data_IF_819279722220
#
_entry.id   IF_819279722220
#
_cell.length_a   1.000
_cell.length_b   1.000
_cell.length_c   1.000
_cell.angle_alpha   90.00
_cell.angle_beta   90.00
_cell.angle_gamma   90.00
#
_symmetry.space_group_name_H-M   'P 1'
#
loop_
_entity.id
_entity.type
_entity.pdbx_description
1 polymer ?
#
# COMPACT_ATOMS: atom_id res chain seq x y z
N UNK A 1 -17.71 -4.05 -15.22
CA UNK A 1 -16.54 -3.60 -14.99
C UNK A 1 -15.43 -4.18 -15.55
N UNK A 2 -14.46 -4.36 -16.54
CA UNK A 2 -13.41 -5.37 -17.00
C UNK A 2 -12.36 -5.69 -15.48
N UNK A 3 -11.94 -6.70 -15.43
CA UNK A 3 -11.35 -6.94 -14.26
C UNK A 3 -9.48 -7.11 -14.39
N UNK A 4 -9.16 -6.21 -13.71
CA UNK A 4 -7.53 -6.22 -13.74
C UNK A 4 -6.65 -7.18 -13.66
N UNK A 5 -7.17 -7.97 -12.14
CA UNK A 5 -6.76 -9.29 -12.08
C UNK A 5 -7.92 -9.90 -11.21
N UNK A 6 -7.85 -11.36 -11.14
CA UNK A 6 -8.83 -12.09 -11.10
C UNK A 6 -8.37 -13.78 -10.54
N UNK A 7 -8.01 -13.60 -9.21
CA UNK A 7 -8.01 -14.92 -8.52
C UNK A 7 -8.72 -16.01 -7.93
N UNK A 8 -9.04 -17.15 -8.26
CA UNK A 8 -9.92 -18.04 -8.07
C UNK A 8 -9.27 -19.37 -7.31
N UNK A 9 -9.54 -19.51 -6.30
CA UNK A 9 -8.97 -20.92 -5.50
C UNK A 9 -7.68 -20.66 -5.10
N UNK A 10 -7.29 -19.92 -5.22
CA UNK A 10 -5.56 -20.20 -5.58
C UNK A 10 -4.77 -21.07 -3.70
N UNK A 11 -4.02 -21.63 -4.29
CA UNK A 11 -3.49 -22.54 -3.04
C UNK A 11 -1.80 -22.87 -3.10
N UNK A 12 -1.06 -22.59 -2.28
CA UNK A 12 0.31 -22.47 -2.34
C UNK A 12 0.69 -23.38 -1.15
N UNK A 13 0.92 -24.53 -1.25
CA UNK A 13 2.17 -25.48 -0.62
C UNK A 13 3.13 -25.47 -1.04
N UNK A 14 4.43 -25.51 0.22
CA UNK A 14 5.65 -25.12 -0.39
C UNK A 14 5.89 -26.90 -0.17
N UNK A 15 7.50 -26.85 -0.34
CA UNK A 15 7.92 -28.68 -0.47
C UNK A 15 8.01 -28.81 1.09
N UNK A 16 8.47 -27.89 2.01
CA UNK A 16 8.39 -28.22 3.58
C UNK A 16 6.96 -28.15 4.44
N UNK A 17 5.47 -28.21 3.26
CA UNK A 17 4.57 -28.72 3.75
C UNK A 17 3.88 -27.54 4.54
N UNK A 18 4.68 -26.35 4.47
CA UNK A 18 3.70 -25.67 5.14
C UNK A 18 3.14 -24.69 3.57
N UNK A 19 1.77 -24.56 3.98
CA UNK A 19 0.43 -23.77 3.19
C UNK A 19 0.34 -22.71 3.86
N UNK A 20 1.33 -21.88 2.35
CA UNK A 20 0.92 -19.97 2.41
C UNK A 20 0.02 -19.78 1.83
N UNK A 21 -0.70 -20.16 1.44
CA UNK A 21 -2.25 -19.83 0.72
C UNK A 21 -3.51 -20.85 0.42
N UNK A 22 -4.57 -21.10 1.13
CA UNK A 22 -5.69 -21.82 1.78
C UNK A 22 -6.57 -21.45 0.20
N UNK A 23 -6.87 -21.51 -0.59
CA UNK A 23 -7.74 -21.07 -1.45
C UNK A 23 -8.18 -19.66 -1.39
N UNK A 24 -7.29 -18.61 -1.97
CA UNK A 24 -8.31 -17.83 -1.92
C UNK A 24 -8.61 -17.58 -2.88
N UNK A 25 -9.85 -16.30 -2.72
CA UNK A 25 -10.40 -15.64 -3.94
C UNK A 25 -9.92 -13.98 -4.01
N UNK A 26 -9.58 -13.50 -5.00
CA UNK A 26 -9.59 -12.22 -5.13
C UNK A 26 -9.78 -11.65 -6.89
N UNK A 27 -10.39 -10.31 -6.63
CA UNK A 27 -10.51 -9.59 -7.52
C UNK A 27 -10.22 -8.31 -7.66
N UNK A 28 -9.44 -7.44 -8.42
CA UNK A 28 -9.39 -6.15 -8.70
C UNK A 28 -10.33 -5.66 -9.78
N UNK A 29 -10.32 -4.55 -9.76
CA UNK A 29 -10.99 -4.02 -10.97
C UNK A 29 -9.97 -2.86 -12.12
N UNK A 30 -10.37 -2.90 -12.77
CA UNK A 30 -9.25 -2.27 -13.99
C UNK A 30 -9.43 -0.73 -13.85
N UNK A 31 -8.27 0.13 -13.45
CA UNK A 31 -8.05 1.55 -13.38
C UNK A 31 -8.49 1.41 -11.47
N UNK A 32 -8.44 0.44 -10.75
CA UNK A 32 -8.86 0.41 -9.51
C UNK A 32 -6.82 0.39 -8.50
N UNK A 33 -7.10 1.29 -7.26
CA UNK A 33 -6.10 1.46 -6.93
C UNK A 33 -6.60 0.53 -5.68
N UNK A 34 -5.78 -0.68 -5.36
CA UNK A 34 -6.01 -1.25 -4.60
C UNK A 34 -5.27 -2.25 -3.26
N UNK A 35 -5.31 -1.93 -2.18
CA UNK A 35 -4.36 -2.80 -1.30
C UNK A 35 -4.74 -4.15 -0.68
N UNK A 36 -3.43 -4.64 -0.86
CA UNK A 36 -3.20 -6.43 -0.10
C UNK A 36 -2.33 -6.13 0.93
N UNK A 37 -3.23 -5.75 2.30
CA UNK A 37 -2.63 -5.87 3.51
C UNK A 37 -2.84 -6.89 4.42
N UNK A 38 -1.75 -7.55 5.83
CA UNK A 38 -1.72 -8.42 6.21
C UNK A 38 -0.20 -8.56 6.98
N UNK A 39 -0.18 -9.50 8.42
CA UNK A 39 1.34 -9.29 8.91
C UNK A 39 1.91 -10.21 8.10
N UNK A 40 3.32 -10.32 8.73
CA UNK A 40 4.28 -10.50 8.33
C UNK A 40 4.12 -12.53 7.89
N UNK A 41 4.04 -12.66 6.98
CA UNK A 41 3.93 -14.68 6.86
C UNK A 41 2.12 -14.76 6.52
N UNK A 42 1.52 -13.46 6.36
CA UNK A 42 0.23 -14.27 5.88
C UNK A 42 0.05 -14.60 4.88
N UNK A 43 1.10 -14.62 3.79
CA UNK A 43 0.89 -14.73 1.94
C UNK A 43 0.86 -13.95 0.95
N UNK A 44 1.32 -12.38 1.55
CA UNK A 44 1.12 -11.46 0.68
C UNK A 44 2.41 -11.30 -0.41
N UNK A 45 3.43 -11.63 -0.16
CA UNK A 45 4.25 -11.50 -1.40
C UNK A 45 4.36 -13.38 -1.71
N UNK A 46 3.87 -14.32 -1.68
CA UNK A 46 3.27 -15.60 -1.99
C UNK A 46 2.57 -15.36 -3.22
N UNK A 47 1.43 -14.49 -3.08
CA UNK A 47 0.25 -13.92 -4.34
C UNK A 47 1.26 -13.47 -4.82
N UNK A 48 1.53 -12.50 -4.52
CA UNK A 48 2.42 -11.51 -5.53
C UNK A 48 3.09 -12.83 -6.87
N UNK A 49 4.43 -13.29 -6.09
CA UNK A 49 5.18 -14.32 -6.58
C UNK A 49 4.85 -15.14 -7.83
N UNK A 50 3.42 -15.60 -7.46
CA UNK A 50 2.17 -16.41 -8.03
C UNK A 50 1.79 -15.56 -9.66
N UNK A 51 1.36 -13.91 -9.00
CA UNK A 51 0.83 -13.56 -9.98
C UNK A 51 1.80 -12.87 -10.96
N UNK A 52 3.20 -13.03 -10.97
CA UNK A 52 4.19 -12.45 -11.15
C UNK A 52 5.04 -13.77 -12.13
N UNK A 53 4.55 -14.87 -11.79
CA UNK A 53 4.79 -16.17 -12.05
C UNK A 53 6.33 -15.91 -11.64
N UNK A 54 6.68 -15.71 -10.70
CA UNK A 54 8.20 -16.09 -9.88
C UNK A 54 7.89 -17.78 -8.73
N UNK A 55 6.58 -17.43 -8.21
CA UNK A 55 6.44 -18.71 -7.18
C UNK A 55 5.37 -19.62 -8.08
N UNK A 56 5.63 -21.04 -7.97
CA UNK A 56 4.50 -21.54 -8.62
C UNK A 56 3.55 -22.10 -7.95
N UNK A 57 2.16 -21.58 -8.48
CA UNK A 57 0.91 -22.32 -7.34
C UNK A 57 0.78 -24.26 -6.94
N UNK A 58 0.00 -24.16 -6.62
CA UNK A 58 -0.15 -25.44 -6.44
C UNK A 58 -1.85 -25.71 -7.14
N UNK A 59 -2.87 -25.50 -6.52
CA UNK A 59 -3.74 -25.01 -7.16
C UNK A 59 -4.55 -23.44 -7.43
N UNK A 60 -5.40 -23.86 -8.00
CA UNK A 60 -6.72 -22.01 -8.81
C UNK A 60 -6.09 -21.89 -9.51
N UNK A 61 -6.53 -20.50 -10.21
CA UNK A 61 -6.51 -19.92 -11.05
C UNK A 61 -6.08 -18.60 -10.72
N UNK A 62 -5.14 -17.90 -11.74
CA UNK A 62 -4.91 -16.23 -11.83
C UNK A 62 -4.86 -16.25 -13.41
N UNK A 63 -5.72 -14.81 -13.85
CA UNK A 63 -5.99 -14.09 -14.85
C UNK A 63 -5.30 -12.53 -14.40
N UNK A 64 -4.55 -11.86 -15.55
CA UNK A 64 -4.61 -10.46 -15.65
C UNK A 64 -5.16 -9.96 -17.07
N UNK A 65 -6.19 -9.61 -16.85
CA UNK A 65 -7.00 -8.94 -17.60
C UNK A 65 -7.63 -9.68 -19.11
N UNK A 66 -7.35 -10.86 -18.63
CA UNK A 66 -8.63 -12.11 -18.92
C UNK A 66 -6.91 -13.01 -19.41
N UNK A 67 -5.88 -12.30 -19.71
CA UNK A 67 -4.85 -13.69 -19.79
C UNK A 67 -4.73 -14.44 -18.56
N UNK A 68 -4.53 -15.82 -18.68
CA UNK A 68 -4.24 -16.71 -17.92
C UNK A 68 -2.80 -16.45 -17.64
N UNK A 69 -1.96 -16.99 -16.10
CA UNK A 69 -0.74 -16.92 -16.40
C UNK A 69 -0.50 -18.61 -16.70
N UNK A 70 -1.37 -19.43 -16.67
CA UNK A 70 -1.26 -20.94 -17.44
C UNK A 70 -1.00 -21.31 -18.78
N UNK A 71 -1.48 -20.70 -19.75
CA UNK A 71 -1.76 -20.83 -21.05
C UNK A 71 -1.55 -19.61 -21.82
N UNK A 72 -1.35 -18.46 -21.27
CA UNK A 72 -1.01 -17.10 -21.96
C UNK A 72 -0.22 -16.03 -20.77
N UNK A 73 1.08 -16.44 -20.51
CA UNK A 73 1.85 -16.42 -19.40
C UNK A 73 2.39 -14.62 -20.09
N UNK A 74 2.78 -15.04 -21.64
CA UNK A 74 3.76 -13.30 -22.08
C UNK A 74 2.64 -12.74 -21.93
N UNK A 75 1.32 -12.64 -22.55
CA UNK A 75 0.67 -11.90 -22.35
C UNK A 75 -0.04 -10.89 -21.18
N UNK A 76 0.19 -12.41 -20.42
CA UNK A 76 -0.01 -11.55 -18.72
C UNK A 76 0.78 -10.83 -18.36
N UNK A 77 2.26 -11.39 -18.82
CA UNK A 77 3.58 -10.53 -18.16
C UNK A 77 3.85 -9.38 -18.81
N UNK A 78 3.21 -8.94 -20.09
CA UNK A 78 3.17 -7.99 -20.68
C UNK A 78 2.54 -6.59 -20.46
N UNK A 79 1.40 -7.15 -19.50
CA UNK A 79 0.19 -6.74 -18.72
C UNK A 79 0.71 -6.09 -17.15
N UNK A 80 1.92 -6.94 -17.00
CA UNK A 80 2.18 -6.31 -15.56
C UNK A 80 3.42 -5.35 -15.12
N UNK A 81 3.58 -4.56 -14.40
CA UNK A 81 5.06 -3.82 -14.06
C UNK A 81 4.79 -4.10 -12.31
N UNK A 82 6.34 -4.76 -11.88
CA UNK A 82 6.65 -4.81 -10.60
C UNK A 82 7.62 -4.10 -10.05
N UNK A 83 7.54 -3.62 -9.11
CA UNK A 83 8.48 -3.32 -7.90
C UNK A 83 8.15 -3.84 -6.93
N UNK A 84 9.48 -4.72 -6.49
CA UNK A 84 9.44 -5.53 -5.87
C UNK A 84 10.19 -4.71 -4.52
N UNK A 85 9.92 -5.60 -3.25
CA UNK A 85 10.56 -4.69 -2.10
C UNK A 85 12.45 -4.44 -2.32
N UNK A 86 13.09 -5.61 -2.35
CA UNK A 86 14.26 -5.95 -2.54
C UNK A 86 14.88 -4.92 -3.70
N UNK A 87 15.93 -4.48 -3.94
CA UNK A 87 16.72 -3.77 -5.24
C UNK A 87 17.12 -5.12 -5.99
N UNK A 88 16.72 -5.11 -7.37
CA UNK A 88 17.17 -6.65 -8.05
C UNK A 88 17.34 -6.09 -9.26
N UNK A 89 18.41 -4.74 -9.60
CA UNK A 89 19.04 -4.21 -10.66
C UNK A 89 20.52 -4.29 -10.43
N UNK A 90 21.65 -4.53 -11.74
CA UNK A 90 23.03 -4.13 -11.84
C UNK A 90 23.43 -3.03 -11.18
N UNK A 91 24.12 -3.37 -9.86
CA UNK A 91 24.92 -2.24 -9.01
C UNK A 91 25.86 -1.55 -10.20
N UNK A 92 26.29 -1.82 -11.42
CA UNK A 92 27.12 -1.47 -11.82
C UNK A 92 26.81 -0.82 -13.54
N UNK A 93 25.54 -0.91 -13.52
CA UNK A 93 25.03 -0.32 -14.88
C UNK A 93 24.03 1.25 -14.49
N UNK A 94 24.16 1.94 -15.45
CA UNK A 94 23.98 3.17 -15.35
C UNK A 94 22.58 3.47 -15.20
N UNK A 95 21.92 4.16 -14.44
CA UNK A 95 20.60 4.74 -14.34
C UNK A 95 19.50 4.25 -15.87
N UNK A 96 20.47 4.54 -16.94
CA UNK A 96 19.69 5.09 -18.54
C UNK A 96 19.69 3.59 -18.83
N UNK A 97 20.76 2.53 -18.81
CA UNK A 97 20.82 0.94 -19.52
C UNK A 97 19.77 0.13 -18.27
N UNK A 98 19.90 0.46 -17.37
CA UNK A 98 18.73 -0.22 -16.60
C UNK A 98 17.06 -0.20 -17.51
N UNK A 99 16.97 1.17 -17.31
CA UNK A 99 15.75 1.11 -17.57
C UNK A 99 15.75 1.19 -19.23
N UNK A 100 16.18 1.40 -19.97
CA UNK A 100 16.28 0.84 -21.96
C UNK A 100 16.36 -0.76 -21.63
N UNK A 101 17.15 -1.37 -21.13
CA UNK A 101 17.55 -2.59 -20.97
C UNK A 101 15.97 -3.38 -20.73
N UNK A 102 15.15 -2.65 -19.75
CA UNK A 102 14.05 -3.33 -19.17
C UNK A 102 13.42 -3.33 -20.85
N UNK A 103 12.71 -2.37 -20.66
CA UNK A 103 11.99 -1.75 -22.47
C UNK A 103 12.32 -3.32 -23.35
N UNK A 104 13.73 -3.73 -23.33
CA UNK A 104 13.81 -4.63 -24.28
C UNK A 104 13.14 -5.52 -24.16
N UNK A 105 13.70 -6.44 -23.08
CA UNK A 105 12.39 -7.56 -22.49
C UNK A 105 11.71 -7.41 -22.40
N UNK A 106 10.51 -6.50 -22.65
CA UNK A 106 9.15 -6.58 -23.28
C UNK A 106 9.12 -6.22 -24.69
N UNK A 107 10.05 -6.33 -25.38
CA UNK A 107 10.03 -6.10 -26.93
C UNK A 107 9.90 -4.99 -27.68
N UNK A 108 10.19 -3.79 -27.18
CA UNK A 108 9.85 -2.39 -27.38
C UNK A 108 11.37 -1.84 -28.06
N UNK A 109 10.88 -1.76 -29.16
CA UNK A 109 12.07 -0.85 -30.16
C UNK A 109 13.13 0.40 -29.26
N UNK A 110 14.53 0.10 -29.83
CA UNK A 110 15.18 1.00 -29.04
C UNK A 110 14.47 2.26 -28.87
N UNK A 111 14.63 2.73 -29.98
CA UNK A 111 13.79 4.52 -30.44
C UNK A 111 12.92 4.59 -29.01
N UNK A 112 12.21 3.67 -28.93
CA UNK A 112 10.86 3.57 -28.15
C UNK A 112 10.91 3.93 -26.96
N UNK A 113 11.68 2.51 -26.32
CA UNK A 113 12.69 2.16 -25.07
C UNK A 113 13.31 3.82 -24.84
N UNK A 114 14.27 4.19 -25.21
CA UNK A 114 15.02 5.37 -25.24
C UNK A 114 13.75 6.52 -24.90
N UNK A 115 12.87 6.78 -25.61
CA UNK A 115 12.24 8.23 -25.85
C UNK A 115 11.25 8.02 -24.22
N UNK A 116 10.74 6.76 -23.52
CA UNK A 116 9.86 6.17 -22.49
C UNK A 116 11.01 6.10 -21.02
N UNK A 117 12.16 5.85 -21.82
CA UNK A 117 13.09 6.08 -20.45
C UNK A 117 13.37 7.38 -19.59
N UNK A 118 13.65 8.21 -20.80
CA UNK A 118 13.41 9.80 -20.46
C UNK A 118 12.52 10.19 -19.49
N UNK A 119 11.56 10.11 -20.48
CA UNK A 119 9.79 10.49 -19.61
C UNK A 119 9.83 10.40 -18.32
N UNK A 120 9.90 8.47 -18.17
CA UNK A 120 9.80 8.72 -16.84
C UNK A 120 11.21 8.65 -15.77
N UNK A 121 11.95 8.83 -16.11
CA UNK A 121 13.46 9.75 -15.74
C UNK A 121 13.36 10.59 -15.12
N UNK A 122 12.39 11.86 -16.04
CA UNK A 122 12.33 13.05 -16.16
C UNK A 122 11.48 13.50 -14.74
N UNK A 123 10.13 12.35 -15.10
CA UNK A 123 9.09 12.80 -14.39
C UNK A 123 9.74 12.34 -12.93
N UNK A 124 10.76 11.14 -12.39
CA UNK A 124 11.20 10.51 -11.22
C UNK A 124 12.25 11.17 -10.72
N UNK A 125 12.52 12.56 -10.97
CA UNK A 125 13.84 13.46 -11.09
C UNK A 125 15.35 12.82 -11.29
N UNK A 126 15.36 11.33 -11.98
CA UNK A 126 16.64 10.86 -12.52
C UNK A 126 17.09 11.21 -13.23
N UNK A 127 16.43 12.51 -14.27
CA UNK A 127 17.43 12.63 -15.65
C UNK A 127 18.81 12.62 -15.25
N UNK A 128 19.47 13.91 -14.20
CA UNK A 128 20.81 13.97 -14.24
C UNK A 128 21.64 13.13 -13.77
N UNK A 129 20.94 12.26 -13.33
CA UNK A 129 21.38 10.82 -13.21
C UNK A 129 21.80 9.71 -13.75
N UNK A 130 21.13 9.68 -15.36
CA UNK A 130 20.82 8.67 -16.32
C UNK A 130 22.52 8.05 -16.36
N UNK A 131 23.35 8.73 -16.64
CA UNK A 131 24.63 8.29 -16.76
C UNK A 131 25.53 7.55 -15.46
N UNK A 132 24.80 7.71 -14.15
CA UNK A 132 25.28 7.41 -13.31
C UNK A 132 25.25 5.94 -12.72
N UNK A 133 26.13 5.31 -12.56
CA UNK A 133 26.14 3.93 -11.82
C UNK A 133 24.99 3.68 -10.99
N UNK A 134 24.21 3.13 -11.03
CA UNK A 134 23.00 2.46 -10.07
C UNK A 134 23.58 2.06 -8.07
N UNK A 135 24.72 2.12 -7.91
CA UNK A 135 25.51 1.83 -6.57
C UNK A 135 25.28 3.39 -6.19
N UNK A 136 25.94 4.32 -6.86
CA UNK A 136 26.17 5.85 -6.39
C UNK A 136 24.99 6.27 -6.31
N UNK A 137 23.52 5.97 -6.11
CA UNK A 137 22.11 6.35 -5.65
C UNK A 137 21.90 6.37 -4.62
N UNK A 138 21.35 7.04 -3.58
CA UNK A 138 20.77 7.04 -2.77
C UNK A 138 19.68 5.98 -2.49
N UNK A 139 18.95 5.36 -1.08
CA UNK A 139 18.21 4.44 -1.17
C UNK A 139 16.79 5.17 -2.05
N UNK A 140 16.24 5.99 -1.78
CA UNK A 140 14.90 7.00 -2.39
C UNK A 140 15.60 6.99 -4.00
N UNK A 141 16.56 7.54 -4.54
CA UNK A 141 16.73 7.64 -5.84
C UNK A 141 16.46 5.62 -6.64
N UNK A 142 17.41 4.62 -5.61
CA UNK A 142 16.84 3.40 -6.17
C UNK A 142 15.73 3.17 -6.07
N UNK A 143 14.32 3.77 -5.36
CA UNK A 143 13.39 3.02 -5.41
C UNK A 143 12.72 3.92 -6.63
N UNK A 144 13.50 5.26 -6.72
CA UNK A 144 12.49 5.57 -7.68
C UNK A 144 12.97 5.04 -9.04
N UNK A 145 14.33 4.61 -9.37
CA UNK A 145 14.90 4.04 -10.13
C UNK A 145 13.71 2.75 -10.78
N UNK A 146 13.36 1.71 -9.59
CA UNK A 146 12.61 0.29 -9.63
C UNK A 146 11.16 1.15 -10.24
N UNK A 147 10.60 2.05 -9.77
CA UNK A 147 9.20 2.57 -10.67
C UNK A 147 9.62 2.96 -11.91
N UNK A 148 10.53 3.65 -12.39
CA UNK A 148 10.77 4.09 -13.81
C UNK A 148 10.92 2.68 -14.97
N UNK A 149 11.80 1.76 -13.86
CA UNK A 149 11.77 0.27 -14.94
C UNK A 149 10.93 -0.62 -15.16
N UNK A 150 10.05 -0.33 -13.98
CA UNK A 150 8.55 -1.25 -13.79
C UNK A 150 7.46 -0.38 -15.02
N UNK A 151 7.49 0.73 -15.14
CA UNK A 151 6.61 1.56 -16.02
C UNK A 151 7.16 1.93 -17.26
N UNK A 152 8.59 1.87 -18.01
CA UNK A 152 8.89 1.96 -18.95
C UNK A 152 8.35 1.16 -20.66
N UNK A 153 7.53 -0.25 -19.74
CA UNK A 153 6.94 -0.65 -21.29
C UNK A 153 5.00 -0.49 -21.23
N UNK A 154 4.89 0.53 -19.93
CA UNK A 154 3.78 0.90 -19.92
C UNK A 154 2.59 -0.12 -19.82
N UNK A 155 2.66 -1.04 -18.57
CA UNK A 155 1.79 -1.76 -17.83
C UNK A 155 0.52 -1.42 -17.29
N UNK A 156 -0.34 -1.84 -18.09
CA UNK A 156 -1.65 -1.72 -16.99
C UNK A 156 -2.34 -2.16 -15.90
N UNK A 157 -1.37 -3.02 -15.40
CA UNK A 157 -1.18 -3.63 -14.04
C UNK A 157 -0.26 -3.24 -13.62
N UNK A 158 0.18 -1.78 -12.25
CA UNK A 158 1.66 -1.73 -11.66
C UNK A 158 1.68 -2.69 -10.29
N UNK A 159 2.22 -3.55 -9.80
CA UNK A 159 1.93 -4.15 -8.60
C UNK A 159 3.04 -3.85 -7.33
N UNK A 160 3.14 -2.57 -6.77
CA UNK A 160 4.45 -2.30 -5.56
C UNK A 160 4.51 -3.59 -4.41
N UNK A 161 5.42 -3.35 -4.03
CA UNK A 161 5.70 -4.56 -2.65
C UNK A 161 6.57 -3.37 -2.02
N UNK A 162 5.61 -2.96 -1.00
CA UNK A 162 6.43 -2.14 0.14
C UNK A 162 7.21 -0.80 -0.66
N UNK A 163 6.76 -0.61 -1.59
CA UNK A 163 6.99 0.66 -2.22
C UNK A 163 8.01 2.30 -1.55
N UNK A 164 7.42 2.41 -0.30
CA UNK A 164 8.05 3.43 0.27
C UNK A 164 8.94 2.84 1.82
N UNK A 165 9.11 1.69 1.56
CA UNK A 165 10.32 1.28 2.76
C UNK A 165 11.10 2.10 2.89
N UNK A 166 11.62 2.25 4.36
CA UNK A 166 12.84 2.93 4.47
C UNK A 166 12.95 4.47 3.69
N UNK A 167 11.62 5.08 3.15
CA UNK A 167 11.65 5.92 2.67
C UNK A 167 11.41 7.31 3.74
N UNK A 168 11.96 8.64 3.74
CA UNK A 168 11.94 9.86 4.22
C UNK A 168 10.10 10.29 4.08
N UNK A 169 10.08 11.15 5.04
CA UNK A 169 8.22 11.59 4.81
C UNK A 169 8.02 12.71 3.35
N UNK A 170 9.22 12.70 2.77
CA UNK A 170 8.93 14.22 1.49
C UNK A 170 8.88 13.51 0.45
N UNK A 171 9.83 12.50 0.41
CA UNK A 171 10.12 11.69 -1.18
C UNK A 171 9.01 10.65 -1.16
N UNK A 172 8.22 9.96 0.40
CA UNK A 172 7.29 9.29 0.03
C UNK A 172 5.57 9.69 -0.11
N UNK A 173 5.50 11.18 0.08
CA UNK A 173 4.29 12.24 -0.55
C UNK A 173 4.78 12.38 -1.65
N UNK A 174 6.02 13.02 -2.19
CA UNK A 174 6.47 13.11 -3.70
C UNK A 174 5.79 11.33 -4.48
N UNK A 175 6.60 10.42 -4.07
CA UNK A 175 6.15 9.15 -4.27
C UNK A 175 4.42 9.26 -4.89
N UNK A 176 3.81 9.22 -3.64
CA UNK A 176 2.72 8.94 -3.14
C UNK A 176 1.39 9.56 -4.42
N UNK A 177 2.18 11.28 -4.97
CA UNK A 177 2.00 12.30 -5.70
C UNK A 177 2.11 11.49 -7.29
N UNK A 178 2.74 11.22 -7.45
CA UNK A 178 2.97 10.59 -8.58
C UNK A 178 2.27 9.12 -8.94
N UNK A 179 2.17 8.42 -8.16
CA UNK A 179 1.43 7.40 -8.41
C UNK A 179 -0.11 7.20 -7.98
N UNK A 180 -0.61 8.55 -7.75
CA UNK A 180 -2.16 8.92 -7.76
C UNK A 180 -2.24 9.74 -9.19
N UNK A 181 -1.37 10.13 -9.89
CA UNK A 181 -1.35 10.46 -11.31
C UNK A 181 -1.00 9.38 -12.21
N UNK A 182 0.02 8.31 -11.97
CA UNK A 182 -0.71 7.24 -13.27
C UNK A 182 -1.95 6.29 -12.81
N UNK A 183 -2.35 6.17 -11.84
CA UNK A 183 -3.63 5.36 -11.91
C UNK A 183 -4.51 6.16 -12.26
N UNK A 184 -4.62 7.43 -12.10
CA UNK A 184 -5.58 8.57 -12.64
C UNK A 184 -5.81 8.85 -14.38
N UNK A 185 -4.64 8.40 -14.80
CA UNK A 185 -4.31 7.84 -16.15
C UNK A 185 -4.93 6.54 -16.52
N UNK A 186 -5.44 5.65 -15.93
CA UNK A 186 -5.60 4.33 -16.05
C UNK A 186 -5.04 3.15 -15.48
N UNK A 187 -3.95 3.23 -14.99
CA UNK A 187 -3.47 2.50 -14.71
C UNK A 187 -3.56 1.69 -13.16
N UNK A 188 -3.92 0.48 -13.36
CA UNK A 188 -4.54 -0.20 -12.13
C UNK A 188 -3.41 -0.36 -11.30
N UNK A 189 -3.39 -0.30 -9.78
CA UNK A 189 -2.15 -0.34 -9.09
C UNK A 189 -2.60 -1.18 -8.27
N UNK A 190 -1.72 -2.28 -7.43
CA UNK A 190 -2.02 -3.34 -6.30
C UNK A 190 -0.66 -2.65 -5.73
N UNK A 191 -1.24 -2.32 -4.08
CA UNK A 191 0.04 -1.91 -3.44
C UNK A 191 0.03 -2.78 -2.24
N UNK A 192 1.15 -3.38 -1.73
CA UNK A 192 1.64 -3.87 -0.45
C UNK A 192 2.10 -2.87 0.53
N UNK A 193 1.68 -2.68 1.33
CA UNK A 193 2.33 -2.04 2.31
C UNK A 193 2.33 -2.30 4.05
N UNK A 194 2.92 -1.88 4.92
CA UNK A 194 2.86 -2.18 6.40
C UNK A 194 2.69 -1.01 7.04
N UNK A 195 2.67 0.28 6.34
CA UNK A 195 2.57 1.49 6.43
C UNK A 195 0.55 1.85 6.12
N UNK A 196 -0.03 1.57 7.38
CA UNK A 196 -1.26 2.14 7.00
C UNK A 196 -2.43 3.05 6.51
N UNK A 197 -1.30 4.12 7.04
CA UNK A 197 -1.77 5.24 6.29
C UNK A 197 -1.39 5.51 4.91
N UNK A 198 -0.43 5.31 4.48
CA UNK A 198 -0.35 5.34 2.70
C UNK A 198 -1.58 4.01 1.93
N UNK A 199 -1.84 2.92 2.52
CA UNK A 199 -3.38 2.42 2.09
C UNK A 199 -4.19 2.97 2.00
N UNK A 200 -4.44 4.05 3.23
CA UNK A 200 -5.75 4.50 3.45
C UNK A 200 -5.92 5.96 2.63
N UNK A 201 -4.68 6.33 2.52
CA UNK A 201 -4.34 7.71 1.60
C UNK A 201 -4.69 7.70 0.24
N UNK A 202 -4.12 6.01 -0.43
CA UNK A 202 -4.25 5.73 -1.69
C UNK A 202 -5.09 4.83 -2.06
N UNK A 203 -5.24 4.07 -1.35
CA UNK A 203 -6.38 2.69 -1.91
C UNK A 203 -8.01 3.37 -2.07
N UNK A 204 -8.48 2.83 -2.62
CA UNK A 204 -9.98 2.44 -2.82
C UNK A 204 -10.58 1.44 -2.16
N UNK A 205 -9.81 0.44 -2.52
CA UNK A 205 -9.97 -0.98 -2.41
C UNK A 205 -9.19 -1.89 -1.48
N UNK A 206 -9.60 -2.72 -0.94
CA UNK A 206 -8.54 -3.66 0.25
C UNK A 206 -9.17 -4.60 0.50
N UNK A 207 -8.25 -5.63 0.31
CA UNK A 207 -8.54 -7.00 0.70
C UNK A 207 -7.11 -7.26 1.97
N UNK A 208 -7.57 -7.76 3.19
CA UNK A 208 -6.25 -8.11 4.42
C UNK A 208 -6.38 -9.43 4.20
N UNK A 209 -5.19 -9.86 4.10
CA UNK A 209 -4.68 -11.06 4.08
C UNK A 209 -4.33 -11.71 5.66
N UNK A 210 -4.71 -12.72 6.52
CA UNK A 210 -4.02 -13.88 7.42
C UNK A 210 -4.05 -15.00 7.51
N UNK A 211 -2.84 -15.68 7.68
CA UNK A 211 -2.84 -17.07 7.79
C UNK A 211 -2.96 -17.62 6.51
N UNK A 212 -2.85 -17.30 5.26
CA UNK A 212 -3.11 -17.80 4.01
C UNK A 212 -4.43 -17.15 3.33
N UNK A 213 -5.89 -16.56 4.27
CA UNK A 213 -6.84 -16.86 3.76
C UNK A 213 -6.99 -15.00 4.00
N UNK A 214 -8.08 -14.53 3.11
CA UNK A 214 -8.29 -13.20 2.86
C UNK A 214 -9.83 -13.14 3.73
N UNK A 215 -8.96 -12.49 4.74
CA UNK A 215 -9.94 -12.01 6.24
C UNK A 215 -11.01 -11.12 5.91
N UNK A 216 -10.79 -10.46 5.06
CA UNK A 216 -11.61 -8.94 4.09
C UNK A 216 -11.47 -8.18 2.95
N UNK A 217 -12.01 -8.11 2.46
CA UNK A 217 -12.41 -7.95 1.08
C UNK A 217 -13.15 -6.56 0.69
N UNK A 218 -13.07 -5.47 1.12
CA UNK A 218 -13.76 -4.29 0.77
C UNK A 218 -13.45 -2.72 0.54
N UNK A 219 -14.61 -2.02 0.12
CA UNK A 219 -13.96 -0.87 -0.16
C UNK A 219 -13.27 -0.03 1.13
N UNK A 220 -12.21 0.62 0.89
CA UNK A 220 -11.66 1.10 2.10
C UNK A 220 -12.48 1.93 3.07
N UNK A 221 -13.43 2.89 2.37
CA UNK A 221 -14.91 4.05 2.96
C UNK A 221 -15.67 2.98 3.67
N UNK A 222 -15.48 1.90 3.25
CA UNK A 222 -16.77 1.09 3.81
C UNK A 222 -15.87 0.17 5.58
N UNK A 223 -14.83 -0.60 5.14
CA UNK A 223 -13.77 -0.86 6.57
C UNK A 223 -13.54 -0.01 7.17
N UNK A 224 -13.20 1.68 7.14
CA UNK A 224 -13.25 2.56 7.67
C UNK A 224 -14.59 2.63 8.84
N UNK A 225 -15.81 2.75 8.16
CA UNK A 225 -16.89 3.06 8.57
C UNK A 225 -17.62 1.46 9.64
N UNK A 226 -16.35 0.65 9.77
CA UNK A 226 -16.84 -0.45 10.98
C UNK A 226 -16.21 0.23 12.13
N UNK A 227 -15.13 0.93 12.22
CA UNK A 227 -15.01 1.44 13.21
C UNK A 227 -15.47 1.66 14.24
N UNK A 228 -16.12 0.65 15.75
CA UNK A 228 -16.89 0.95 16.65
C UNK A 228 -16.51 2.71 17.69
N UNK A 229 -14.94 2.58 18.14
CA UNK A 229 -14.94 3.70 18.58
C UNK A 229 -13.27 4.34 17.77
N UNK A 230 -13.20 5.70 18.16
CA UNK A 230 -12.29 6.37 17.61
C UNK A 230 -11.71 7.11 19.08
N UNK A 231 -10.43 7.32 19.21
CA UNK A 231 -9.56 8.00 20.32
C UNK A 231 -8.83 9.32 19.89
N UNK A 232 -9.41 10.21 20.45
CA UNK A 232 -9.07 11.56 19.72
C UNK A 232 -7.72 11.87 21.30
N UNK A 233 -6.59 12.31 21.25
CA UNK A 233 -5.66 12.87 21.98
C UNK A 233 -5.88 14.34 21.42
N UNK A 234 -6.45 15.09 22.76
CA UNK A 234 -6.42 16.16 23.05
C UNK A 234 -5.54 17.27 24.16
N UNK A 235 -5.01 17.94 23.66
CA UNK A 235 -3.90 19.07 24.14
C UNK A 235 -4.80 20.30 24.60
N UNK A 236 -4.21 20.45 26.13
CA UNK A 236 -4.66 21.44 26.59
C UNK A 236 -4.22 22.49 27.08
N UNK A 237 -4.52 23.71 27.12
CA UNK A 237 -3.56 25.19 27.39
C UNK A 237 -3.20 24.98 29.02
N UNK A 238 -4.09 24.92 29.68
CA UNK A 238 -3.33 24.33 31.46
C UNK A 238 -3.32 23.07 31.48
N UNK A 239 -2.55 22.92 32.64
CA UNK A 239 -2.51 21.49 32.94
C UNK A 239 -4.00 21.03 33.62
N UNK A 240 -4.38 19.78 33.25
CA UNK A 240 -5.43 18.84 33.59
C UNK A 240 -5.92 18.93 35.13
N UNK A 241 -6.70 18.68 35.71
CA UNK A 241 -6.81 17.95 36.92
C UNK A 241 -6.34 16.91 37.04
N UNK A 242 -5.80 16.32 38.35
CA UNK A 242 -5.39 15.14 38.54
C UNK A 242 -6.49 13.86 38.18
N UNK A 243 -7.87 14.39 38.58
CA UNK A 243 -8.72 14.10 37.98
C UNK A 243 -10.13 14.16 37.26
N UNK A 244 -10.00 14.17 36.22
CA UNK A 244 -10.93 14.26 34.87
C UNK A 244 -11.65 13.55 34.41
N UNK A 245 -12.97 13.43 34.46
CA UNK A 245 -14.06 12.51 33.88
C UNK A 245 -15.01 13.27 33.17
N UNK A 246 -15.31 12.73 31.92
CA UNK A 246 -16.35 13.52 30.83
C UNK A 246 -17.74 12.37 31.25
N UNK A 247 -18.59 12.72 31.64
CA UNK A 247 -19.51 12.07 32.02
C UNK A 247 -20.07 11.39 30.45
N UNK A 248 -20.31 9.51 30.43
CA UNK A 248 -20.57 8.97 29.54
C UNK A 248 -19.64 8.99 27.97
N UNK A 249 -17.91 9.37 28.18
CA UNK A 249 -16.78 9.20 27.51
C UNK A 249 -15.88 8.43 28.47
N UNK A 250 -15.23 7.50 27.61
CA UNK A 250 -14.06 7.04 28.40
C UNK A 250 -12.82 8.15 28.19
N UNK A 251 -12.20 8.42 29.23
CA UNK A 251 -10.55 9.43 29.13
C UNK A 251 -9.69 9.00 30.02
N UNK A 252 -8.66 9.36 29.34
CA UNK A 252 -7.28 8.50 30.03
C UNK A 252 -6.59 10.29 30.05
N UNK A 253 -6.04 10.55 31.04
CA UNK A 253 -5.18 11.45 31.49
C UNK A 253 -3.52 11.03 30.81
N UNK A 254 -3.01 11.23 29.63
CA UNK A 254 -1.89 10.44 29.47
C UNK A 254 -0.47 12.07 30.06
N UNK A 255 -0.98 12.97 30.19
CA UNK A 255 0.33 13.62 30.00
C UNK A 255 -0.27 15.36 31.59
N UNK A 256 0.55 16.09 31.86
CA UNK A 256 -0.34 17.19 32.30
C UNK A 256 -1.41 17.75 31.51
N UNK A 257 -0.99 18.28 30.33
CA UNK A 257 -1.86 18.72 29.21
C UNK A 257 -2.19 17.72 27.96
N UNK A 258 -2.31 16.37 28.17
CA UNK A 258 -2.95 15.67 27.21
C UNK A 258 -3.57 14.88 28.10
N UNK A 259 -4.88 14.86 27.31
CA UNK A 259 -6.19 13.69 27.45
C UNK A 259 -6.61 12.79 26.31
N UNK A 260 -6.54 11.57 26.30
CA UNK A 260 -7.07 10.54 25.67
C UNK A 260 -8.78 10.80 25.80
N UNK A 261 -9.43 10.77 24.99
CA UNK A 261 -10.97 10.59 24.59
C UNK A 261 -11.38 9.75 23.77
N UNK A 262 -11.81 8.60 23.99
CA UNK A 262 -12.33 7.58 23.42
C UNK A 262 -14.19 7.97 22.88
N UNK A 263 -14.20 7.84 21.74
CA UNK A 263 -15.65 8.37 20.96
C UNK A 263 -16.01 7.05 20.53
N UNK A 264 -17.53 6.22 21.03
CA UNK A 264 -18.10 5.28 20.64
C UNK A 264 -18.51 5.39 19.08
N UNK A 265 -18.85 4.91 18.02
CA UNK A 265 -19.78 5.09 16.87
C UNK A 265 -21.15 6.53 17.28
N UNK A 266 -21.08 7.53 16.47
CA UNK A 266 -22.42 8.41 17.11
C UNK A 266 -22.14 9.23 18.15
N UNK A 267 -20.87 9.14 18.70
CA UNK A 267 -20.51 10.16 19.78
C UNK A 267 -20.13 11.44 19.15
N UNK A 268 -20.79 12.68 19.94
CA UNK A 268 -20.40 13.80 19.55
C UNK A 268 -19.37 14.27 20.21
N UNK A 269 -18.33 14.81 19.10
CA UNK A 269 -17.05 16.13 19.38
C UNK A 269 -17.74 17.30 20.24
N UNK A 270 -18.64 17.80 19.62
CA UNK A 270 -18.98 18.75 20.96
C UNK A 270 -19.28 18.43 21.91
N UNK A 271 -19.70 17.60 22.17
CA UNK A 271 -19.82 17.23 23.35
C UNK A 271 -19.05 17.04 24.39
N UNK A 272 -18.00 16.67 24.13
CA UNK A 272 -16.46 16.92 25.00
C UNK A 272 -16.23 18.11 24.96
N UNK A 273 -15.88 18.61 24.01
CA UNK A 273 -15.75 20.32 24.34
C UNK A 273 -16.05 20.70 25.01
N UNK A 274 -18.13 20.56 25.20
CA UNK A 274 -18.95 21.21 26.10
C UNK A 274 -18.58 20.60 27.24
N UNK A 275 -18.24 19.88 27.99
CA UNK A 275 -18.45 19.24 29.11
C UNK A 275 -16.66 19.50 29.43
N UNK A 276 -15.78 19.73 28.75
CA UNK A 276 -14.33 20.06 28.98
C UNK A 276 -14.38 21.14 29.47
N UNK A 277 -15.04 22.70 28.61
CA UNK A 277 -15.34 23.58 28.73
C UNK A 277 -15.95 23.89 30.28
N UNK A 278 -17.34 23.47 30.29
CA UNK A 278 -17.72 23.69 31.62
C UNK A 278 -17.04 23.19 32.71
N UNK A 279 -15.91 22.54 32.75
CA UNK A 279 -14.88 22.05 33.93
C UNK A 279 -13.76 22.88 33.68
N UNK A 280 -13.78 24.27 32.94
CA UNK A 280 -12.74 25.03 32.61
C UNK A 280 -11.57 24.69 31.56
N UNK A 281 -11.44 23.58 30.99
CA UNK A 281 -10.52 23.02 30.32
C UNK A 281 -10.51 23.64 28.94
N UNK A 282 -9.46 24.01 28.56
CA UNK A 282 -9.51 24.78 27.24
C UNK A 282 -8.64 24.00 26.28
N UNK A 283 -8.79 23.36 25.40
CA UNK A 283 -9.15 22.65 24.10
C UNK A 283 -7.66 23.10 23.25
N UNK A 284 -6.96 22.81 22.97
CA UNK A 284 -5.55 24.42 21.90
C UNK A 284 -5.60 23.08 20.63
N UNK A 285 -5.66 21.38 20.88
CA UNK A 285 -5.64 21.18 19.80
C UNK A 285 -5.78 19.62 19.80
N UNK A 286 -6.37 18.97 18.72
CA UNK A 286 -6.78 17.70 18.62
C UNK A 286 -6.18 16.79 17.86
N UNK A 287 -5.95 15.59 17.89
CA UNK A 287 -5.60 14.78 16.99
C UNK A 287 -5.74 12.88 16.73
N UNK A 288 -6.54 12.33 16.14
CA UNK A 288 -7.13 11.15 16.34
C UNK A 288 -5.63 10.19 17.49
N UNK A 289 -5.66 9.42 18.10
CA UNK A 289 -4.36 8.64 18.88
C UNK A 289 -3.32 7.54 17.78
N UNK A 290 -4.20 7.23 16.95
CA UNK A 290 -3.48 6.17 15.61
C UNK A 290 -4.35 6.68 14.58
N UNK A 291 -3.67 5.79 13.61
CA UNK A 291 -4.67 5.66 12.10
C UNK A 291 -5.69 4.78 12.61
N UNK A 292 -7.19 5.29 12.08
CA UNK A 292 -8.17 4.28 11.94
C UNK A 292 -8.27 3.28 11.49
N UNK A 293 -7.34 3.24 10.20
CA UNK A 293 -7.20 1.35 9.77
C UNK A 293 -6.40 0.74 10.46
N UNK A 294 -5.33 1.18 11.51
CA UNK A 294 -5.14 0.53 12.09
C UNK A 294 -5.08 -0.24 13.31
N UNK A 295 -5.95 0.73 13.79
CA UNK A 295 -7.19 -0.01 14.79
C UNK A 295 -7.83 -0.71 14.69
N UNK A 296 -8.71 -0.41 13.19
CA UNK A 296 -9.42 -1.68 12.67
C UNK A 296 -8.50 -2.83 12.40
N UNK A 297 -7.19 -3.00 12.06
CA UNK A 297 -6.29 -4.57 11.81
C UNK A 297 -6.07 -4.73 12.47
N UNK A 298 -5.70 -4.34 13.32
CA UNK A 298 -5.19 -5.07 14.87
C UNK A 298 -6.48 -5.56 15.85
N UNK A 299 -7.82 -5.14 15.41
CA UNK A 299 -8.74 -5.62 15.95
C UNK A 299 -9.53 -6.59 15.03
N UNK A 300 -9.42 -6.52 13.66
CA UNK A 300 -9.38 -7.84 12.84
C UNK A 300 -8.55 -9.07 13.32
N UNK A 301 -7.49 -9.19 13.16
CA UNK A 301 -5.96 -9.86 13.54
C UNK A 301 -6.30 -10.21 14.99
N UNK A 302 -7.00 -9.81 15.45
CA UNK A 302 -7.44 -10.76 16.90
C UNK A 302 -8.67 -11.46 16.87
N UNK A 303 -9.04 -11.68 16.00
CA UNK A 303 -10.27 -12.38 15.88
C UNK A 303 -10.27 -12.99 15.06
N UNK A 304 -9.12 -13.55 14.24
CA UNK A 304 -8.62 -14.80 13.99
C UNK A 304 -7.79 -15.44 14.85
#
# INVERSE_FOLDING_TARGET
MSKALEIRGLRKVYDNGFEALKGIDLCVEEGDFFALLGPNGAGKSTTIGIICSLVKKTAGSVSVFGHSIDSELALAKKEIGIVPQEFNFSNFESVWDIVVNQAGYYGLTRELAEQRAETYLRQLDLWEKRNTASRMLSGGMKRRLMIARALVHEPRLLILDEPTAGVDIELRRSMWAFLKEINQRGTTIILTTHYLEEAESLCRNIAIIDSGEIAENTAMKTLLKQLHRETFVLDTKEPLPDTISIAGFETHKTDEQMLEVALEKGGSLNAVFAALSEQGVEVTSMRNKANRLEELFVSLLAKS
#
